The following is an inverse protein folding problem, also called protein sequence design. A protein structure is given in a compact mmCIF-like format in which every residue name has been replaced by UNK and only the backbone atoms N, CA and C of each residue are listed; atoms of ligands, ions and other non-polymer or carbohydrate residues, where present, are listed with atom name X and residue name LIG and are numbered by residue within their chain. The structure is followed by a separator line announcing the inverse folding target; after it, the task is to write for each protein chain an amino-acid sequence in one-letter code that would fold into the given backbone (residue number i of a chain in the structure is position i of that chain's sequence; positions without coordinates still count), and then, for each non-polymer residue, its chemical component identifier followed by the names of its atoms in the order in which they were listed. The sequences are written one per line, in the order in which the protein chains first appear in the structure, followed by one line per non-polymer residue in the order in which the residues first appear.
data_IF_083250280700
#
_entry.id   IF_083250280700
#
_cell.length_a   1.000
_cell.length_b   1.000
_cell.length_c   1.000
_cell.angle_alpha   90.00
_cell.angle_beta   90.00
_cell.angle_gamma   90.00
#
_symmetry.space_group_name_H-M   'P 1'
#
loop_
_entity.id
_entity.type
_entity.pdbx_description
1 polymer ?
#
# COMPACT_ATOMS: atom_id res chain seq x y z
N UNK A 1 13.44 -5.99 7.13
CA UNK A 1 12.68 -6.55 5.69
C UNK A 1 13.28 -6.20 4.62
N UNK A 2 13.18 -6.29 3.22
CA UNK A 2 13.75 -6.34 2.10
C UNK A 2 12.15 -5.61 1.41
N UNK A 3 13.13 -4.78 0.27
CA UNK A 3 11.66 -3.67 -0.12
C UNK A 3 12.63 -3.02 -1.08
N UNK A 4 12.07 -2.58 -2.06
CA UNK A 4 12.34 -2.01 -3.45
C UNK A 4 12.34 -0.30 -3.35
N UNK A 5 13.77 0.31 -3.23
CA UNK A 5 13.39 1.72 -2.90
C UNK A 5 14.37 2.01 -3.96
N UNK A 6 13.84 3.17 -4.50
CA UNK A 6 14.01 4.12 -5.64
C UNK A 6 14.98 5.62 -4.77
N UNK A 7 15.94 5.66 -5.30
CA UNK A 7 17.23 6.59 -4.50
C UNK A 7 17.48 7.84 -5.67
N UNK A 8 16.97 8.02 -6.78
CA UNK A 8 16.82 8.71 -8.00
C UNK A 8 16.30 8.49 -9.82
N UNK A 9 16.47 9.05 -10.10
CA UNK A 9 16.65 8.91 -11.67
C UNK A 9 17.89 7.46 -12.03
N UNK A 10 16.62 6.63 -12.56
CA UNK A 10 17.48 5.31 -12.69
C UNK A 10 18.32 4.49 -11.98
N UNK A 11 17.86 5.03 -10.72
CA UNK A 11 18.81 4.48 -9.17
C UNK A 11 17.56 3.89 -8.42
N UNK A 12 17.19 2.90 -8.93
CA UNK A 12 16.33 1.63 -8.13
C UNK A 12 16.94 0.53 -7.11
N UNK A 13 17.16 0.20 -6.50
CA UNK A 13 17.51 -1.07 -5.49
C UNK A 13 16.99 -2.22 -4.80
N UNK A 14 17.22 -3.12 -4.38
CA UNK A 14 16.28 -4.01 -3.35
C UNK A 14 17.15 -3.80 -2.23
N UNK A 15 17.02 -3.71 -1.02
CA UNK A 15 18.15 -3.58 0.35
C UNK A 15 16.93 -3.59 1.18
N UNK A 16 17.43 -4.01 2.64
CA UNK A 16 17.10 -4.00 3.68
C UNK A 16 17.11 -2.60 4.17
N UNK A 17 15.26 -2.53 4.77
CA UNK A 17 14.96 -1.66 5.50
C UNK A 17 13.87 -1.80 6.63
N UNK A 18 14.01 -0.94 7.45
CA UNK A 18 12.89 -0.90 8.74
C UNK A 18 11.70 -2.30 8.37
N UNK A 19 11.27 -2.78 9.33
CA UNK A 19 9.95 -3.48 9.04
C UNK A 19 8.88 -2.61 9.86
N UNK A 20 7.91 -2.41 8.43
CA UNK A 20 6.30 -1.56 8.93
C UNK A 20 6.28 -1.71 10.00
N UNK A 21 5.47 -1.13 11.19
CA UNK A 21 5.03 -0.92 12.18
C UNK A 21 3.48 -0.47 12.04
N UNK A 22 2.32 -0.67 13.01
CA UNK A 22 0.90 -0.18 13.36
C UNK A 22 1.35 1.19 13.98
N UNK A 23 0.98 2.14 13.17
CA UNK A 23 0.82 3.68 13.65
C UNK A 23 -0.66 3.92 14.00
N UNK A 24 -1.68 3.16 13.60
CA UNK A 24 -2.92 3.50 13.98
C UNK A 24 -3.68 2.70 14.74
N UNK A 25 -4.68 2.66 15.13
CA UNK A 25 -5.75 1.70 15.73
C UNK A 25 -6.78 1.08 14.15
N UNK A 26 -6.60 1.72 13.24
CA UNK A 26 -6.80 1.65 11.99
C UNK A 26 -5.86 0.88 10.97
N UNK A 27 -5.05 0.39 11.35
CA UNK A 27 -3.87 0.30 10.57
C UNK A 27 -3.90 -1.39 10.32
N UNK A 28 -2.86 -2.25 9.31
CA UNK A 28 -2.91 -3.30 9.49
C UNK A 28 -1.24 -3.36 8.80
N UNK A 29 -0.65 -4.54 8.94
CA UNK A 29 0.36 -4.87 8.33
C UNK A 29 0.10 -6.22 7.26
N UNK A 30 0.46 -5.87 6.16
CA UNK A 30 0.15 -6.73 5.20
C UNK A 30 1.84 -7.76 4.98
N UNK A 31 1.47 -8.90 4.73
CA UNK A 31 3.38 -9.44 3.72
C UNK A 31 2.26 -9.55 2.45
N UNK A 32 3.15 -8.83 1.35
CA UNK A 32 3.27 -9.30 0.02
C UNK A 32 3.42 -10.57 -0.35
N UNK A 33 2.07 -10.76 -1.41
CA UNK A 33 2.53 -12.06 -1.93
C UNK A 33 2.99 -11.84 -3.52
N UNK A 34 2.46 -10.98 -4.02
CA UNK A 34 2.88 -10.16 -4.83
C UNK A 34 2.70 -8.72 -5.03
N UNK A 35 3.05 -8.39 -5.87
CA UNK A 35 3.15 -6.67 -6.20
C UNK A 35 3.41 -6.42 -7.61
N UNK A 36 2.56 -5.60 -8.59
CA UNK A 36 3.29 -5.00 -9.85
C UNK A 36 3.93 -4.07 -10.00
N UNK A 37 4.59 -3.75 -11.20
CA UNK A 37 5.01 -2.82 -11.87
C UNK A 37 4.47 -1.94 -12.69
N UNK A 38 3.83 -1.18 -12.17
CA UNK A 38 2.61 0.47 -12.64
C UNK A 38 3.44 1.24 -13.83
N UNK A 39 3.11 1.27 -14.70
CA UNK A 39 3.76 2.35 -15.76
C UNK A 39 3.91 3.29 -14.75
N UNK A 40 3.50 4.04 -13.96
CA UNK A 40 3.51 5.09 -13.33
C UNK A 40 4.63 5.33 -12.09
N UNK A 41 5.25 3.79 -11.78
CA UNK A 41 6.68 3.63 -11.16
C UNK A 41 7.85 3.96 -12.54
N UNK A 42 7.10 4.19 -13.31
CA UNK A 42 8.82 4.58 -14.50
C UNK A 42 8.48 6.01 -14.57
N UNK A 43 7.54 7.10 -13.92
CA UNK A 43 7.67 8.64 -13.92
C UNK A 43 9.00 9.07 -12.81
N UNK A 44 9.17 8.77 -11.77
CA UNK A 44 10.25 8.26 -10.91
C UNK A 44 11.40 8.06 -11.54
N UNK A 45 11.72 6.93 -11.60
CA UNK A 45 13.23 6.03 -12.39
C UNK A 45 13.22 7.17 -13.90
N UNK A 46 12.68 7.96 -14.62
CA UNK A 46 13.08 8.67 -15.71
C UNK A 46 13.21 9.67 -14.97
N UNK A 47 12.91 10.10 -14.25
CA UNK A 47 13.29 11.50 -13.81
C UNK A 47 12.20 12.84 -13.91
N UNK A 48 11.26 12.09 -14.10
CA UNK A 48 9.69 12.81 -14.49
C UNK A 48 9.37 13.71 -13.41
N UNK A 49 9.24 12.60 -12.47
CA UNK A 49 8.86 13.40 -11.01
C UNK A 49 10.31 13.07 -10.31
N UNK A 50 10.51 14.48 -9.73
CA UNK A 50 11.47 14.57 -8.88
C UNK A 50 11.22 13.21 -7.54
N UNK A 51 12.37 12.26 -7.18
CA UNK A 51 12.66 11.84 -6.03
C UNK A 51 13.81 12.39 -5.09
N UNK A 52 13.18 13.47 -4.08
CA UNK A 52 14.17 14.63 -3.53
C UNK A 52 14.88 13.60 -2.31
N UNK A 53 14.35 12.25 -2.14
CA UNK A 53 14.93 11.58 -0.90
C UNK A 53 14.35 9.93 -0.84
N UNK A 54 15.13 9.47 -0.76
CA UNK A 54 14.77 7.73 -0.82
C UNK A 54 13.89 7.17 -0.46
N UNK A 55 12.65 6.58 -0.83
CA UNK A 55 11.65 6.22 -0.81
C UNK A 55 11.77 4.54 -1.14
N UNK A 56 10.36 3.81 -0.57
CA UNK A 56 10.00 2.89 -1.06
C UNK A 56 8.68 2.99 -2.20
N UNK A 57 9.09 2.08 -3.12
CA UNK A 57 7.88 1.86 -4.42
C UNK A 57 7.05 0.85 -4.31
N UNK A 58 5.74 1.03 -5.23
CA UNK A 58 4.80 0.11 -5.02
C UNK A 58 3.19 0.16 -5.15
N UNK A 59 2.26 0.18 -5.85
CA UNK A 59 1.24 0.89 -5.30
C UNK A 59 0.08 0.08 -5.39
N UNK A 60 0.37 -1.28 -6.01
CA UNK A 60 -0.38 -2.74 -6.52
C UNK A 60 0.13 -3.74 -5.84
N UNK A 61 -0.89 -4.67 -5.04
CA UNK A 61 -0.12 -5.36 -4.32
C UNK A 61 -1.29 -6.35 -3.68
N UNK A 62 -0.98 -7.70 -3.35
CA UNK A 62 -1.56 -8.80 -2.61
C UNK A 62 -1.12 -9.12 -2.04
N UNK A 63 -1.47 -9.89 -0.69
CA UNK A 63 -0.66 -10.11 0.66
C UNK A 63 -1.82 -10.60 1.76
N UNK A 64 -1.03 -11.35 2.51
CA UNK A 64 -2.01 -11.88 4.11
C UNK A 64 -1.59 -10.89 4.86
N UNK A 65 -2.72 -10.93 5.45
CA UNK A 65 -2.87 -9.59 6.71
C UNK A 65 -1.74 -10.70 7.93
N UNK A 66 -0.61 -10.16 8.33
CA UNK A 66 -0.22 -10.84 9.56
C UNK A 66 -0.44 -10.01 10.87
N UNK A 67 -0.95 -8.74 10.44
CA UNK A 67 -1.32 -7.77 12.04
C UNK A 67 -2.45 -7.05 11.48
N UNK A 68 -3.22 -6.63 12.46
CA UNK A 68 -3.90 -5.52 12.42
C UNK A 68 -3.93 -4.91 13.95
N UNK A 69 -4.35 -3.35 13.96
CA UNK A 69 -4.72 -2.45 14.81
C UNK A 69 -6.16 -2.82 15.35
N UNK A 70 -6.39 -1.68 16.78
CA UNK A 70 -7.54 -2.43 17.82
C UNK A 70 -9.04 -2.05 17.14
N UNK A 71 -8.87 -0.84 15.91
CA UNK A 71 -10.05 -0.44 15.49
C UNK A 71 -10.27 -0.83 14.07
N UNK A 72 -9.59 -1.40 13.59
CA UNK A 72 -10.37 -2.65 12.50
C UNK A 72 -10.97 -3.90 12.51
N UNK A 73 -12.31 -3.96 11.96
CA UNK A 73 -13.43 -4.28 11.76
C UNK A 73 -13.53 -5.38 10.73
N UNK A 74 -13.62 -5.28 9.57
CA UNK A 74 -13.87 -6.11 8.49
C UNK A 74 -12.45 -6.96 8.39
N UNK A 75 -11.60 -6.72 8.34
CA UNK A 75 -10.20 -7.73 7.80
C UNK A 75 -9.89 -8.39 9.16
N UNK A 76 -9.25 -9.43 8.78
CA UNK A 76 -8.70 -10.14 10.11
C UNK A 76 -7.21 -10.77 9.82
N UNK A 77 -6.72 -11.63 10.65
CA UNK A 77 -5.34 -12.17 10.21
C UNK A 77 -5.59 -13.14 10.00
N UNK A 78 -4.75 -13.54 8.60
CA UNK A 78 -4.99 -14.28 7.96
C UNK A 78 -5.50 -14.52 6.97
N UNK A 79 -6.38 -13.02 6.50
CA UNK A 79 -6.86 -12.94 5.22
C UNK A 79 -5.81 -12.44 4.19
N UNK A 80 -6.41 -13.39 3.18
CA UNK A 80 -6.03 -12.86 1.69
C UNK A 80 -6.42 -11.73 1.22
N UNK A 81 -5.76 -10.64 1.10
CA UNK A 81 -6.13 -9.31 0.44
C UNK A 81 -5.79 -8.70 -1.42
N UNK A 82 -6.49 -8.16 -1.09
CA UNK A 82 -6.58 -6.94 -2.42
C UNK A 82 -6.44 -5.67 -1.95
N UNK A 83 -5.21 -4.58 -2.38
CA UNK A 83 -5.35 -3.53 -2.05
C UNK A 83 -5.28 -2.55 -3.22
N UNK A 84 -5.95 -1.51 -3.45
CA UNK A 84 -5.98 -0.48 -4.36
C UNK A 84 -5.02 0.02 -4.79
N UNK A 85 -4.55 0.72 -5.71
CA UNK A 85 -3.28 1.92 -6.05
C UNK A 85 -3.42 3.02 -4.47
N UNK A 86 -4.58 3.41 -4.02
CA UNK A 86 -5.00 4.27 -2.71
C UNK A 86 -5.41 3.60 -1.43
N UNK A 87 -5.21 4.52 -0.47
CA UNK A 87 -5.63 4.55 0.34
C UNK A 87 -6.92 4.99 0.91
N UNK A 88 -8.11 4.56 1.93
CA UNK A 88 -9.35 5.53 1.93
C UNK A 88 -10.19 5.36 3.69
N UNK A 89 -10.28 5.88 4.08
CA UNK A 89 -10.98 5.76 5.16
C UNK A 89 -12.39 5.56 5.30
N UNK A 90 -13.11 5.18 3.87
CA UNK A 90 -14.93 5.43 3.81
C UNK A 90 -15.62 6.14 4.75
N UNK A 91 -14.97 7.03 5.31
CA UNK A 91 -15.59 8.27 6.25
C UNK A 91 -16.60 9.53 5.78
N UNK A 92 -15.00 9.96 4.94
CA UNK A 92 -15.00 11.66 4.46
C UNK A 92 -16.11 11.77 3.41
N UNK A 93 -16.69 12.86 3.42
CA UNK A 93 -17.75 13.02 2.28
C UNK A 93 -17.51 13.00 0.69
N UNK A 94 -16.21 12.61 0.62
CA UNK A 94 -16.18 11.88 -0.39
C UNK A 94 -15.72 10.75 -1.00
N UNK A 95 -15.70 9.76 0.10
CA UNK A 95 -16.16 8.30 0.24
C UNK A 95 -17.61 7.96 0.18
N UNK A 96 -18.38 8.78 1.14
CA UNK A 96 -19.62 9.02 1.37
C UNK A 96 -20.24 8.80 0.07
N UNK A 97 -20.09 9.78 -0.88
CA UNK A 97 -20.37 10.27 -2.12
C UNK A 97 -20.17 9.46 -3.12
N UNK A 98 -18.75 8.46 -3.03
CA UNK A 98 -18.18 6.90 -3.72
C UNK A 98 -17.80 7.46 -4.57
N UNK A 99 -16.49 8.40 -4.37
CA UNK A 99 -15.47 9.24 -4.91
C UNK A 99 -14.37 8.85 -3.92
N UNK A 100 -14.18 7.06 -3.49
CA UNK A 100 -12.84 7.03 -2.60
C UNK A 100 -11.42 7.39 -3.00
N UNK A 101 -11.29 7.32 -4.33
CA UNK A 101 -10.29 7.66 -4.32
C UNK A 101 -9.84 9.42 -4.51
N UNK A 102 -10.41 10.01 -4.08
CA UNK A 102 -10.07 11.53 -3.28
C UNK A 102 -10.47 11.96 -2.17
N UNK A 103 -10.10 10.71 -1.43
CA UNK A 103 -10.70 10.33 -0.14
C UNK A 103 -9.69 11.89 0.70
N UNK A 104 -10.06 12.47 1.53
CA UNK A 104 -9.67 13.78 2.40
C UNK A 104 -8.47 13.35 3.20
N UNK A 105 -8.90 12.06 3.49
CA UNK A 105 -7.58 11.57 4.50
C UNK A 105 -6.39 10.32 3.98
N UNK A 106 -6.91 10.05 2.65
CA UNK A 106 -5.97 8.95 2.22
C UNK A 106 -5.30 9.56 1.73
N UNK A 107 -4.44 8.37 0.94
CA UNK A 107 -3.21 9.06 -0.01
C UNK A 107 -2.86 7.52 -1.00
N UNK A 108 -1.92 7.83 -1.61
CA UNK A 108 -1.28 6.87 -2.41
C UNK A 108 0.02 6.07 -2.10
N UNK A 109 -0.09 4.94 -2.33
CA UNK A 109 0.92 4.16 -1.12
C UNK A 109 2.78 4.94 -2.42
N UNK A 110 3.72 4.98 -0.98
CA UNK A 110 4.43 5.71 -1.57
C UNK A 110 4.67 6.57 -1.41
N UNK A 111 3.64 7.63 -1.27
CA UNK A 111 3.49 9.10 -1.01
C UNK A 111 3.43 9.58 0.41
N UNK A 112 4.14 10.40 0.31
CA UNK A 112 3.95 11.52 1.63
C UNK A 112 3.74 13.01 2.02
N UNK A 113 2.88 13.22 0.61
CA UNK A 113 1.71 14.72 0.22
C UNK A 113 0.90 14.78 0.63
N UNK A 114 -0.02 13.71 1.68
CA UNK A 114 -1.45 13.68 1.34
C UNK A 114 -1.42 14.34 3.72
N UNK A 115 -2.74 14.56 3.92
CA UNK A 115 -3.22 14.83 5.04
C UNK A 115 -3.56 13.35 5.76
N UNK A 116 -3.70 12.25 5.62
CA UNK A 116 -3.42 10.82 6.27
C UNK A 116 -2.20 10.29 6.29
N UNK A 117 -0.71 11.17 5.68
CA UNK A 117 0.51 10.70 6.53
C UNK A 117 1.03 9.96 5.01
N UNK A 118 2.24 9.57 5.28
CA UNK A 118 2.81 8.82 4.80
C UNK A 118 2.55 7.08 4.54
N UNK A 119 2.27 6.74 3.16
CA UNK A 119 2.01 4.98 3.34
C UNK A 119 3.01 4.74 2.48
N UNK A 120 3.62 3.78 3.08
CA UNK A 120 4.74 3.01 2.42
C UNK A 120 4.47 2.48 1.19
N UNK A 121 6.18 2.29 0.85
CA UNK A 121 5.41 1.47 -1.13
C UNK A 121 5.81 0.19 -0.65
N UNK A 122 4.65 -0.31 -1.51
CA UNK A 122 4.43 -2.21 -1.34
C UNK A 122 5.15 -3.20 -1.83
N UNK A 123 6.60 -2.59 -2.97
CA UNK A 123 7.09 -3.44 -3.51
C UNK A 123 8.05 -4.00 -2.36
N UNK A 124 7.44 -4.79 -1.64
CA UNK A 124 8.33 -5.43 -0.51
C UNK A 124 8.03 -6.18 0.27
N UNK A 125 8.68 -7.29 1.51
CA UNK A 125 8.46 -8.44 1.98
C UNK A 125 7.19 -8.04 2.66
N UNK A 126 6.93 -6.98 3.45
CA UNK A 126 5.67 -6.32 3.87
C UNK A 126 4.99 -4.93 3.47
N UNK A 127 4.06 -4.67 4.01
CA UNK A 127 3.46 -2.79 4.05
C UNK A 127 2.75 -2.78 5.00
N UNK A 128 2.69 -1.55 5.72
CA UNK A 128 1.98 -0.73 6.38
C UNK A 128 0.72 -0.52 5.44
N UNK A 129 -0.57 -0.69 5.80
CA UNK A 129 -1.82 -0.26 4.94
C UNK A 129 -2.54 0.57 6.01
N UNK A 130 -2.83 1.87 6.10
CA UNK A 130 -3.58 2.94 6.60
C UNK A 130 -4.62 2.41 6.37
N UNK A 131 -5.95 2.49 7.12
CA UNK A 131 -7.35 2.57 7.15
C UNK A 131 -7.82 1.67 6.49
N UNK A 132 -7.54 0.07 7.06
CA UNK A 132 -7.25 -1.13 6.33
C UNK A 132 -8.84 -1.42 5.84
N UNK A 133 -9.52 -1.30 7.05
CA UNK A 133 -11.16 -1.22 6.36
C UNK A 133 -11.81 -0.49 5.31
N UNK A 134 -11.33 0.33 4.90
CA UNK A 134 -11.38 1.02 3.99
C UNK A 134 -10.37 0.64 2.73
N UNK A 135 -9.52 0.40 2.57
CA UNK A 135 -8.22 -0.05 1.89
C UNK A 135 -8.07 -1.18 1.02
N UNK A 136 -8.76 -2.05 1.76
CA UNK A 136 -8.46 -3.24 1.98
C UNK A 136 -9.50 -4.23 1.41
N UNK A 137 -9.51 -4.57 0.66
CA UNK A 137 -10.48 -5.87 0.27
C UNK A 137 -10.25 -7.49 0.22
N UNK A 138 -10.63 -7.92 1.48
CA UNK A 138 -10.69 -9.70 1.67
C UNK A 138 -11.50 -10.64 0.77
N UNK A 139 -10.22 -11.48 0.17
CA UNK A 139 -11.30 -12.78 -0.59
C UNK A 139 -11.25 -13.82 0.04
N UNK A 140 -12.60 -14.49 -0.51
CA UNK A 140 -12.40 -15.80 0.43
C UNK A 140 -11.31 -17.08 -0.09
N UNK A 141 -10.61 -16.96 0.57
CA UNK A 141 -9.64 -18.15 0.41
C UNK A 141 -8.10 -17.44 0.02
N UNK A 142 -7.24 -17.96 -0.04
CA UNK A 142 -5.82 -17.83 -0.61
C UNK A 142 -6.22 -17.67 -2.28
N UNK A 143 -5.91 -16.94 -2.82
CA UNK A 143 -6.56 -16.74 -4.55
C UNK A 143 -5.25 -17.88 -5.14
N UNK A 144 -5.72 -18.63 -6.22
CA UNK A 144 -5.08 -19.03 -7.13
C UNK A 144 -4.07 -18.26 -7.76
N UNK A 145 -2.94 -18.58 -8.01
CA UNK A 145 -2.23 -18.01 -8.97
C UNK A 145 -2.52 -17.41 -9.86
N UNK A 146 -3.54 -17.63 -10.91
CA UNK A 146 -3.84 -16.77 -11.47
C UNK A 146 -5.20 -15.82 -11.22
N UNK A 147 -5.33 -15.18 -9.75
CA UNK A 147 -5.74 -14.28 -9.66
C UNK A 147 -4.68 -13.10 -9.33
N UNK A 148 -3.26 -13.62 -9.61
CA UNK A 148 -2.19 -12.27 -9.60
C UNK A 148 -2.05 -11.12 -10.53
N UNK A 149 -2.54 -11.93 -11.79
CA UNK A 149 -3.40 -10.51 -12.96
C UNK A 149 -4.13 -9.62 -12.43
N UNK A 150 -5.53 -9.87 -11.21
CA UNK A 150 -5.75 -8.33 -10.74
C UNK A 150 -5.54 -7.67 -10.41
N UNK A 151 -3.87 -7.42 -10.15
CA UNK A 151 -3.40 -6.52 -9.52
C UNK A 151 -3.46 -5.45 -10.78
#
# INVERSE_FOLDING_TARGET
MRATVIHGERDIRFEEVADPVLSTGGDAIVRVVAACVCGSDLWPYRGITPTPRPKRIGHEFVGIVEAIGPDVLTISVGDFVIAPFYDCDMTCINCLNGVSTSCLHGGWWGSDDRLGGFADGAQGERVRVPHADGSLVATPGAPAEHLVPSL
#
